data_IF_052519930430
#
_entry.id   IF_052519930430
#
_cell.length_a   1.000
_cell.length_b   1.000
_cell.length_c   1.000
_cell.angle_alpha   90.00
_cell.angle_beta   90.00
_cell.angle_gamma   90.00
#
_symmetry.space_group_name_H-M   'P 1'
#
loop_
_entity.id
_entity.type
_entity.pdbx_description
1 polymer ?
#
# COMPACT_ATOMS: atom_id res chain seq x y z
N UNK A 1 -4.30 16.26 -11.96
CA UNK A 1 -3.33 17.31 -10.71
C UNK A 1 -4.02 16.38 -9.65
N UNK A 2 -3.56 15.69 -8.52
CA UNK A 2 -3.74 15.12 -7.51
C UNK A 2 -3.42 16.58 -6.31
N UNK A 3 -4.11 16.94 -5.61
CA UNK A 3 -4.29 18.44 -4.81
C UNK A 3 -3.74 17.87 -3.65
N UNK A 4 -2.41 18.65 -3.10
CA UNK A 4 -2.07 18.00 -1.70
C UNK A 4 -3.05 17.76 -0.53
N UNK A 5 -4.07 18.95 -0.77
CA UNK A 5 -5.42 18.35 0.25
C UNK A 5 -5.56 16.76 0.62
N UNK A 6 -5.81 16.32 -1.38
CA UNK A 6 -6.63 14.93 -1.26
C UNK A 6 -5.76 14.39 -0.71
N UNK A 7 -4.28 14.52 -0.70
CA UNK A 7 -3.44 13.49 0.07
C UNK A 7 -2.99 13.84 1.35
N UNK A 8 -3.68 14.87 1.69
CA UNK A 8 -3.43 15.37 3.54
C UNK A 8 -4.52 14.11 4.73
N UNK A 9 -6.14 13.86 3.70
CA UNK A 9 -6.66 13.41 4.76
C UNK A 9 -7.20 11.75 4.19
N UNK A 10 -6.18 11.15 2.97
CA UNK A 10 -7.12 9.63 2.18
C UNK A 10 -5.60 8.34 2.72
N UNK A 11 -4.45 9.40 3.18
CA UNK A 11 -3.20 8.86 3.61
C UNK A 11 -3.43 8.20 4.82
N UNK A 12 -3.47 8.79 5.73
CA UNK A 12 -3.97 8.52 7.55
C UNK A 12 -5.45 7.15 7.56
N UNK A 13 -6.17 7.58 6.87
CA UNK A 13 -7.41 6.83 6.49
C UNK A 13 -6.97 5.07 6.27
N UNK A 14 -6.65 5.69 4.88
CA UNK A 14 -6.00 4.42 4.06
C UNK A 14 -4.89 3.59 5.26
N UNK A 15 -4.46 4.01 5.73
CA UNK A 15 -3.31 3.60 7.04
C UNK A 15 -3.91 3.02 7.98
N UNK A 16 -4.85 3.36 8.54
CA UNK A 16 -6.14 2.97 9.94
C UNK A 16 -6.72 2.00 9.14
N UNK A 17 -7.23 1.68 8.21
CA UNK A 17 -7.58 0.71 7.18
C UNK A 17 -6.70 -0.52 7.31
N UNK A 18 -5.90 -0.61 6.34
CA UNK A 18 -4.24 -1.23 6.66
C UNK A 18 -4.18 -1.58 8.27
N UNK A 19 -3.84 -0.86 8.99
CA UNK A 19 -4.03 -1.46 10.29
C UNK A 19 -5.34 -2.75 11.02
N UNK A 20 -5.96 -2.13 10.79
CA UNK A 20 -7.52 -2.43 11.50
C UNK A 20 -7.53 -4.32 10.42
N UNK A 21 -7.14 -4.15 9.41
CA UNK A 21 -6.86 -5.54 8.68
C UNK A 21 -6.12 -6.36 9.39
N UNK A 22 -4.15 -5.70 9.54
CA UNK A 22 -3.56 -6.12 10.13
C UNK A 22 -4.02 -6.98 11.69
N UNK A 23 -4.48 -5.95 12.38
CA UNK A 23 -4.85 -6.39 14.02
C UNK A 23 -6.41 -7.75 13.72
N UNK A 24 -6.92 -7.98 12.66
CA UNK A 24 -7.91 -8.58 12.97
C UNK A 24 -7.05 -9.83 12.28
N UNK A 25 -6.12 -10.29 11.70
CA UNK A 25 -5.55 -11.33 11.31
C UNK A 25 -5.58 -11.26 9.65
N UNK A 26 -6.23 -10.29 8.62
CA UNK A 26 -7.03 -10.50 7.33
C UNK A 26 -6.03 -9.91 6.09
N UNK A 27 -4.46 -11.22 6.59
CA UNK A 27 -3.40 -10.37 5.88
C UNK A 27 -3.78 -10.69 4.28
N UNK A 28 -4.60 -11.34 3.79
CA UNK A 28 -4.78 -11.24 2.50
C UNK A 28 -5.47 -10.10 1.77
N UNK A 29 -6.52 -9.97 2.32
CA UNK A 29 -7.39 -8.59 1.88
C UNK A 29 -6.58 -7.63 2.35
N UNK A 30 -5.42 -7.29 3.38
CA UNK A 30 -4.21 -6.10 3.29
C UNK A 30 -3.80 -6.04 2.06
N UNK A 31 -2.91 -7.20 1.79
CA UNK A 31 -2.31 -7.36 0.51
C UNK A 31 -3.01 -6.70 -0.82
N UNK A 32 -4.20 -7.15 -0.91
CA UNK A 32 -5.17 -6.75 -1.92
C UNK A 32 -5.52 -5.11 -2.04
N UNK A 33 -5.48 -5.01 -0.98
CA UNK A 33 -5.74 -3.52 -0.46
C UNK A 33 -4.50 -2.51 -0.60
N UNK A 34 -3.55 -2.95 -0.67
CA UNK A 34 -2.56 -1.83 -0.75
C UNK A 34 -1.78 -2.31 -2.11
N UNK A 35 -1.83 -3.24 -2.70
CA UNK A 35 -2.01 -3.89 -4.33
C UNK A 35 -2.93 -2.29 -4.91
N UNK A 36 -4.23 -2.59 -4.50
CA UNK A 36 -5.02 -1.44 -4.93
C UNK A 36 -5.09 -0.19 -4.61
N UNK A 37 -4.52 0.44 -3.77
CA UNK A 37 -3.95 1.69 -3.20
C UNK A 37 -2.41 1.87 -4.50
N UNK A 38 -1.70 1.12 -4.24
CA UNK A 38 -0.69 0.80 -5.66
C UNK A 38 -0.73 1.51 -6.53
N UNK A 39 -1.82 0.77 -6.99
CA UNK A 39 -2.56 1.09 -8.43
C UNK A 39 -3.29 2.47 -8.60
N UNK A 40 -3.35 2.54 -7.64
CA UNK A 40 -4.32 3.95 -7.83
C UNK A 40 -3.70 5.36 -7.60
N UNK A 41 -2.86 5.03 -6.61
CA UNK A 41 -1.85 5.75 -6.10
C UNK A 41 -0.85 6.02 -6.66
N UNK A 42 0.10 5.16 -6.59
CA UNK A 42 1.66 5.13 -6.67
C UNK A 42 2.43 4.82 -5.84
N UNK A 43 3.95 4.98 -5.87
CA UNK A 43 4.77 4.46 -5.09
C UNK A 43 5.35 5.41 -3.98
N UNK A 44 4.88 6.53 -4.59
CA UNK A 44 4.69 8.21 -3.23
C UNK A 44 4.12 8.10 -2.29
N UNK A 45 2.45 7.79 -2.76
CA UNK A 45 1.56 7.25 -2.12
C UNK A 45 1.66 6.16 -0.94
N UNK A 46 2.03 5.48 -1.25
CA UNK A 46 2.62 3.84 -0.89
C UNK A 46 3.50 4.34 0.29
N UNK A 47 4.27 5.52 0.43
CA UNK A 47 5.76 5.47 1.19
C UNK A 47 5.07 6.31 2.31
N UNK A 48 4.17 7.45 2.23
CA UNK A 48 3.43 8.40 2.90
C UNK A 48 2.28 6.85 4.03
N UNK A 49 1.40 6.48 3.34
CA UNK A 49 1.17 5.24 4.13
C UNK A 49 1.47 4.50 4.60
N UNK A 50 3.00 3.72 4.44
CA UNK A 50 3.86 3.21 5.46
C UNK A 50 4.07 3.85 6.67
N UNK A 51 4.63 4.83 6.41
CA UNK A 51 5.39 5.40 7.54
C UNK A 51 4.12 5.72 8.36
N UNK A 52 2.59 6.57 8.00
CA UNK A 52 1.34 6.44 8.53
C UNK A 52 1.14 5.16 9.22
N UNK A 53 1.56 3.62 8.84
CA UNK A 53 1.25 2.25 9.07
C UNK A 53 2.22 1.98 10.11
N UNK A 54 3.61 2.59 10.50
CA UNK A 54 4.27 2.16 10.94
C UNK A 54 3.58 2.90 12.57
N UNK A 55 2.82 3.92 12.34
CA UNK A 55 2.36 4.70 14.10
C UNK A 55 1.49 4.11 14.27
N UNK A 56 0.99 2.84 13.51
CA UNK A 56 -0.15 1.77 14.23
C UNK A 56 0.80 0.44 14.65
N UNK A 57 2.21 0.48 14.07
CA UNK A 57 2.42 -0.99 14.74
C UNK A 57 3.12 -1.72 13.69
N UNK A 58 2.56 -1.52 12.14
CA UNK A 58 2.18 -2.22 11.32
C UNK A 58 2.98 -1.84 10.23
N UNK A 59 3.48 -2.94 9.33
CA UNK A 59 4.55 -1.75 7.77
C UNK A 59 3.66 -2.58 6.39
N UNK A 60 3.87 -2.08 5.64
CA UNK A 60 3.25 -2.33 4.47
C UNK A 60 3.97 -3.98 4.10
N UNK A 61 3.55 -4.43 3.24
CA UNK A 61 3.98 -5.95 2.79
C UNK A 61 4.94 -5.49 2.00
N UNK A 62 6.16 -6.36 1.49
CA UNK A 62 7.45 -6.24 1.15
C UNK A 62 6.86 -6.46 -0.59
N UNK A 63 6.94 -5.16 -1.45
CA UNK A 63 6.26 -5.19 -2.68
C UNK A 63 7.32 -5.90 -3.50
N UNK A 64 7.48 -6.59 -3.80
CA UNK A 64 8.08 -7.63 -4.72
C UNK A 64 7.62 -7.25 -6.45
N UNK A 65 7.90 -6.88 -7.21
CA UNK A 65 7.85 -6.08 -8.30
C UNK A 65 7.77 -7.65 -9.05
N UNK A 66 6.72 -8.32 -9.58
CA UNK A 66 6.95 -9.82 -10.29
C UNK A 66 7.86 -9.11 -11.60
N UNK A 67 9.05 -10.00 -11.57
CA UNK A 67 9.49 -9.84 -12.54
C UNK A 67 9.46 -10.59 -13.97
N UNK A 68 9.02 -9.54 -14.89
CA UNK A 68 8.61 -10.02 -16.30
C UNK A 68 9.57 -10.66 -16.73
N UNK A 69 9.34 -12.12 -16.41
CA UNK A 69 10.25 -13.16 -17.24
C UNK A 69 10.75 -12.99 -18.42
N UNK A 70 11.72 -12.78 -19.00
CA UNK A 70 11.98 -12.40 -20.14
C UNK A 70 11.93 -13.68 -20.98
N UNK A 71 10.63 -13.93 -21.49
CA UNK A 71 11.12 -15.34 -22.34
C UNK A 71 11.64 -14.37 -23.36
N UNK A 72 13.55 -14.50 -23.83
CA UNK A 72 14.45 -14.85 -24.61
C UNK A 72 14.11 -16.30 -24.94
N UNK A 73 13.85 -16.24 -26.36
CA UNK A 73 13.31 -17.54 -27.16
C UNK A 73 14.66 -18.41 -26.86
N UNK A 74 14.51 -19.79 -27.15
CA UNK A 74 15.45 -20.88 -27.31
C UNK A 74 16.04 -20.65 -28.93
#
# INVERSE_FOLDING_TARGET
MVTWQEVSGHVPSDALYLAQLARRGWLAWKEREEARLRRCHGDEYMKAVGLALKAHGFDLVPFVRPMRRNWEGR
#
